data_IF_643337264109
#
_entry.id   IF_643337264109
#
_cell.length_a   1.000
_cell.length_b   1.000
_cell.length_c   1.000
_cell.angle_alpha   90.00
_cell.angle_beta   90.00
_cell.angle_gamma   90.00
#
_symmetry.space_group_name_H-M   'P 1'
#
loop_
_entity.id
_entity.type
_entity.pdbx_description
1 polymer ?
#
# COMPACT_ATOMS: atom_id res chain seq x y z
N UNK A 1 -8.30 2.66 -14.42
CA UNK A 1 -7.64 1.92 -13.56
C UNK A 1 -8.34 0.44 -13.45
N UNK A 2 -9.17 0.55 -14.68
CA UNK A 2 -9.93 -0.73 -15.07
C UNK A 2 -9.91 -1.23 -15.72
N UNK A 3 -8.94 -2.22 -15.88
CA UNK A 3 -9.26 -2.89 -16.37
C UNK A 3 -8.17 -4.57 -16.48
N UNK A 4 -8.88 -5.25 -15.72
CA UNK A 4 -8.86 -6.97 -15.83
C UNK A 4 -9.51 -7.93 -15.18
N UNK A 5 -10.00 -7.37 -13.88
CA UNK A 5 -10.65 -8.06 -12.98
C UNK A 5 -12.01 -7.54 -12.33
N UNK A 6 -12.18 -6.31 -12.86
CA UNK A 6 -13.44 -5.68 -12.19
C UNK A 6 -13.36 -5.69 -10.12
N UNK A 7 -12.20 -5.47 -9.80
CA UNK A 7 -11.69 -5.46 -8.84
C UNK A 7 -11.28 -3.93 -8.28
N UNK A 8 -12.00 -3.61 -7.14
CA UNK A 8 -11.32 -2.25 -6.90
C UNK A 8 -10.37 -2.45 -6.04
N UNK A 9 -8.96 -1.86 -5.98
CA UNK A 9 -7.81 -1.80 -5.87
C UNK A 9 -7.25 -0.68 -5.15
N UNK A 10 -6.87 -0.52 -4.03
CA UNK A 10 -6.15 1.05 -3.48
C UNK A 10 -4.63 0.21 -3.39
N UNK A 11 -3.75 1.74 -3.27
CA UNK A 11 -2.68 1.66 -2.66
C UNK A 11 -2.44 2.10 -1.11
N UNK A 12 -1.62 1.48 -0.50
CA UNK A 12 -1.11 1.58 1.04
C UNK A 12 0.25 2.54 0.84
N UNK A 13 0.33 2.92 1.59
CA UNK A 13 2.14 3.65 1.54
C UNK A 13 2.79 3.10 2.57
N UNK A 14 3.83 2.34 2.09
CA UNK A 14 5.04 3.11 1.08
C UNK A 14 4.16 1.39 0.08
N UNK A 15 3.84 0.38 0.41
CA UNK A 15 4.11 -0.68 -0.51
C UNK A 15 3.45 -1.91 -0.80
N UNK A 16 2.08 -1.47 -0.40
CA UNK A 16 0.91 -2.21 -0.27
C UNK A 16 -0.12 -2.46 -1.18
N UNK A 17 -0.76 -3.25 -1.45
CA UNK A 17 -2.40 -2.98 -1.68
C UNK A 17 -3.47 -3.64 -1.53
N UNK A 18 -4.32 -2.65 -1.31
CA UNK A 18 -5.48 -3.14 -0.70
C UNK A 18 -6.60 -3.62 -1.47
N UNK A 19 -7.40 -4.55 -0.99
CA UNK A 19 -8.53 -5.07 -1.49
C UNK A 19 -9.75 -5.26 -0.80
N UNK A 20 -10.46 -4.16 -0.62
CA UNK A 20 -11.78 -3.67 0.79
C UNK A 20 -11.08 -3.36 2.19
N UNK A 21 -9.72 -2.37 1.97
CA UNK A 21 -9.06 -2.27 2.77
C UNK A 21 -8.29 -2.98 3.52
N UNK A 22 -8.20 -4.35 3.20
CA UNK A 22 -7.29 -5.72 3.98
C UNK A 22 -6.19 -5.42 2.71
N UNK A 23 -5.06 -6.24 2.88
CA UNK A 23 -3.51 -6.17 2.35
C UNK A 23 -4.02 -7.52 1.17
N UNK A 24 -3.55 -7.48 -0.02
CA UNK A 24 -3.94 -8.25 -1.12
C UNK A 24 -2.46 -8.79 -1.70
N UNK A 25 -1.52 -7.61 -1.33
CA UNK A 25 -0.20 -7.39 -2.27
C UNK A 25 1.01 -6.59 -1.62
N UNK A 26 1.95 -7.52 -1.00
CA UNK A 26 3.21 -6.47 -1.10
C UNK A 26 4.17 -6.11 -2.29
N UNK A 27 4.83 -5.45 -2.34
CA UNK A 27 6.15 -4.62 -3.15
C UNK A 27 6.91 -4.53 -2.37
N UNK A 28 8.40 -5.19 -2.54
CA UNK A 28 9.53 -4.93 -1.95
C UNK A 28 10.55 -4.64 -3.28
N UNK A 29 11.33 -3.48 -2.82
CA UNK A 29 12.65 -3.13 -3.64
C UNK A 29 13.65 -3.31 -2.88
N UNK A 30 14.51 -4.16 -3.36
CA UNK A 30 15.79 -4.36 -2.84
C UNK A 30 17.35 -3.72 -3.92
N UNK A 31 17.79 -3.21 -3.58
CA UNK A 31 19.04 -2.23 -4.17
C UNK A 31 20.22 -2.42 -3.48
N UNK A 32 21.36 -3.22 -4.46
CA UNK A 32 22.29 -3.32 -4.28
C UNK A 32 23.75 -2.07 -4.72
N UNK A 33 24.11 -1.78 -4.31
CA UNK A 33 25.07 -0.27 -4.47
C UNK A 33 26.29 -0.33 -4.02
N UNK A 34 27.50 -0.13 -4.98
CA UNK A 34 28.41 0.27 -4.82
C UNK A 34 28.99 1.43 -4.65
N UNK A 35 29.31 1.91 -3.42
CA UNK A 35 29.53 3.09 -2.82
C UNK A 35 28.22 4.38 -2.91
N UNK A 36 27.65 5.17 -3.08
CA UNK A 36 27.01 5.97 -3.60
C UNK A 36 25.81 5.78 -5.14
N UNK A 37 26.35 4.84 -5.77
CA UNK A 37 25.30 4.16 -6.86
C UNK A 37 25.01 3.12 -6.86
N UNK A 38 23.72 3.09 -6.81
CA UNK A 38 22.60 2.10 -7.56
C UNK A 38 23.10 1.47 -8.66
N UNK A 39 23.77 0.00 -8.31
CA UNK A 39 24.11 -1.14 -8.98
C UNK A 39 22.70 -2.15 -9.94
N UNK A 40 22.48 -2.84 -8.83
CA UNK A 40 21.20 -3.56 -8.76
C UNK A 40 20.14 -3.22 -8.26
N UNK A 41 18.97 -3.24 -8.62
CA UNK A 41 17.44 -3.33 -8.57
C UNK A 41 16.36 -4.67 -8.29
N UNK A 42 16.27 -5.21 -7.50
CA UNK A 42 15.48 -6.29 -7.40
C UNK A 42 14.33 -6.13 -6.92
N UNK A 43 13.02 -6.19 -7.52
CA UNK A 43 11.51 -6.20 -7.04
C UNK A 43 10.96 -6.96 -7.31
N UNK A 44 10.00 -7.37 -5.91
CA UNK A 44 9.91 -8.65 -5.32
C UNK A 44 8.05 -8.01 -5.27
N UNK A 45 6.95 -9.18 -5.81
CA UNK A 45 5.98 -8.65 -6.10
C UNK A 45 4.83 -10.16 -5.54
N UNK A 46 4.47 -9.84 -4.32
CA UNK A 46 3.78 -11.18 -3.41
C UNK A 46 2.29 -10.91 -3.37
N UNK A 47 1.82 -11.41 -4.80
CA UNK A 47 -0.07 -11.51 -4.85
C UNK A 47 -0.74 -12.57 -3.84
N UNK A 48 -1.59 -12.43 -3.34
CA UNK A 48 -2.24 -13.64 -2.55
C UNK A 48 -3.38 -13.63 -3.05
N UNK A 49 -3.53 -15.21 -4.20
CA UNK A 49 -4.35 -15.41 -4.81
C UNK A 49 -5.48 -16.39 -4.26
N UNK A 50 -4.69 -17.29 -3.38
CA UNK A 50 -6.04 -18.09 -2.71
C UNK A 50 -5.39 -18.09 -0.98
N UNK A 51 -6.31 -18.38 0.05
CA UNK A 51 -5.81 -18.82 1.36
C UNK A 51 -5.09 -20.35 1.35
N UNK A 52 -4.32 -20.30 2.10
CA UNK A 52 -3.66 -21.81 2.35
C UNK A 52 -4.75 -22.58 2.75
N UNK A 53 -4.09 -23.88 2.42
CA UNK A 53 -5.37 -25.20 2.93
C UNK A 53 -4.82 -25.00 4.92
N UNK A 54 -6.16 -25.07 5.20
CA UNK A 54 -6.60 -24.61 6.48
C UNK A 54 -5.45 -25.44 7.71
N UNK A 55 -4.71 -25.93 7.35
CA UNK A 55 -3.57 -26.54 8.03
C UNK A 55 -2.23 -25.77 8.39
N UNK A 56 -2.29 -24.42 7.66
CA UNK A 56 -1.31 -23.22 7.81
C UNK A 56 -2.15 -22.38 8.46
N UNK A 57 -3.31 -22.59 9.92
CA UNK A 57 -3.84 -20.70 10.23
C UNK A 57 -2.01 -20.27 11.38
N UNK A 58 -1.64 -19.82 10.27
CA UNK A 58 -0.16 -18.85 11.22
C UNK A 58 -1.11 -17.27 11.43
N UNK A 59 -0.42 -17.13 12.51
CA UNK A 59 -0.43 -15.75 13.21
C UNK A 59 0.21 -14.76 12.15
N UNK A 60 -1.04 -13.66 12.14
CA UNK A 60 -0.85 -12.71 11.24
C UNK A 60 -1.58 -12.71 9.51
N UNK A 61 -2.60 -14.12 9.36
CA UNK A 61 -3.29 -13.67 8.27
C UNK A 61 -4.70 -13.53 8.36
N UNK A 62 -5.53 -13.03 9.62
CA UNK A 62 -6.30 -12.01 9.34
C UNK A 62 -7.06 -11.03 8.85
N UNK A 63 -6.00 -9.96 8.52
CA UNK A 63 -5.85 -8.94 8.25
C UNK A 63 -5.36 -9.57 6.34
N UNK A 64 -5.32 -10.43 5.52
CA UNK A 64 -4.73 -10.56 4.60
C UNK A 64 -6.39 -10.72 3.68
N UNK A 65 -6.16 -10.33 2.18
CA UNK A 65 -7.29 -10.39 0.97
C UNK A 65 -6.32 -11.08 0.25
N UNK A 66 -7.22 -12.54 -0.47
CA UNK A 66 -7.05 -13.05 -1.41
C UNK A 66 -8.02 -12.92 -2.50
N UNK A 67 -7.92 -13.02 -3.90
CA UNK A 67 -8.25 -12.11 -5.51
C UNK A 67 -9.14 -13.52 -5.39
N UNK A 68 -9.20 -14.51 -4.99
CA UNK A 68 -9.93 -16.32 -5.25
C UNK A 68 -11.56 -15.15 -4.49
N UNK A 69 -11.37 -14.72 -3.48
CA UNK A 69 -12.56 -13.92 -2.85
C UNK A 69 -13.59 -12.87 -4.02
N UNK A 70 -12.83 -12.77 -5.00
CA UNK A 70 -13.38 -11.79 -5.75
C UNK A 70 -13.39 -12.53 -7.72
N UNK A 71 -12.67 -13.14 -7.74
CA UNK A 71 -12.51 -13.65 -8.79
C UNK A 71 -12.79 -15.75 -8.91
N UNK A 72 -13.20 -16.46 -9.66
CA UNK A 72 -13.50 -17.81 -9.07
C UNK A 72 -12.47 -18.61 -9.96
N UNK A 73 -11.68 -17.84 -10.86
CA UNK A 73 -10.54 -19.09 -11.44
C UNK A 73 -9.19 -18.00 -11.50
N UNK A 74 -7.85 -18.31 -11.38
CA UNK A 74 -6.96 -16.76 -11.51
C UNK A 74 -5.97 -17.65 -12.47
N UNK A 75 -5.87 -17.63 -13.87
CA UNK A 75 -4.70 -18.17 -14.32
C UNK A 75 -3.54 -17.40 -13.57
N UNK A 76 -2.50 -18.10 -13.50
CA UNK A 76 -1.30 -17.25 -12.90
C UNK A 76 -0.82 -16.75 -13.55
N UNK A 77 -0.18 -17.66 -15.04
CA UNK A 77 0.58 -17.01 -15.77
C UNK A 77 -0.03 -15.87 -16.49
N UNK A 78 -1.38 -15.93 -17.14
CA UNK A 78 -2.25 -15.03 -17.97
C UNK A 78 -2.25 -13.71 -16.66
N UNK A 79 -1.88 -14.09 -15.53
CA UNK A 79 -2.17 -12.29 -14.73
C UNK A 79 -0.94 -11.75 -14.67
N UNK A 80 0.76 -12.49 -14.62
CA UNK A 80 1.67 -12.74 -14.61
C UNK A 80 2.12 -11.58 -16.26
N UNK A 81 1.68 -12.19 -17.23
CA UNK A 81 1.79 -11.66 -18.76
C UNK A 81 1.41 -10.18 -18.80
N UNK A 82 0.00 -10.21 -17.56
CA UNK A 82 -0.48 -8.91 -17.93
C UNK A 82 0.01 -7.62 -16.90
N UNK A 83 0.78 -8.00 -16.29
CA UNK A 83 1.48 -7.27 -15.09
C UNK A 83 2.40 -6.74 -15.78
N UNK A 84 3.43 -7.65 -16.26
CA UNK A 84 4.78 -7.81 -16.58
C UNK A 84 5.43 -6.02 -17.28
N UNK A 85 4.59 -6.20 -18.28
CA UNK A 85 4.52 -4.95 -19.41
C UNK A 85 4.23 -3.42 -18.96
N UNK A 86 2.83 -3.56 -18.13
CA UNK A 86 2.65 -2.36 -17.01
C UNK A 86 3.59 -2.48 -16.41
N UNK A 87 4.11 -3.01 -15.60
CA UNK A 87 5.15 -2.82 -14.73
C UNK A 87 6.91 -2.15 -15.28
N UNK A 88 7.02 -2.75 -16.46
CA UNK A 88 8.02 -2.26 -17.48
C UNK A 88 7.85 -0.37 -17.58
N UNK A 89 6.44 -0.50 -18.23
CA UNK A 89 5.88 0.50 -18.99
C UNK A 89 6.14 2.04 -17.67
N UNK A 90 5.78 1.53 -16.32
CA UNK A 90 6.06 2.35 -15.34
C UNK A 90 7.43 2.72 -14.82
N UNK A 91 8.42 1.67 -14.79
CA UNK A 91 9.58 1.84 -14.71
C UNK A 91 10.54 2.56 -15.83
N UNK A 92 10.15 2.73 -17.26
CA UNK A 92 10.71 3.75 -17.97
C UNK A 92 9.75 5.00 -17.87
N UNK A 93 8.17 4.87 -17.30
CA UNK A 93 8.17 6.39 -17.10
C UNK A 93 8.64 6.76 -15.70
N UNK A 94 9.24 6.39 -14.48
CA UNK A 94 9.83 7.28 -13.77
C UNK A 94 11.41 7.56 -14.16
N UNK A 95 11.54 7.23 -14.84
CA UNK A 95 12.95 7.96 -15.46
C UNK A 95 12.95 8.74 -16.08
N UNK A 96 11.79 9.25 -16.73
CA UNK A 96 11.37 10.29 -17.84
C UNK A 96 10.56 11.52 -17.20
N UNK A 97 9.34 10.78 -16.35
CA UNK A 97 8.56 11.51 -15.74
C UNK A 97 7.80 11.18 -14.71
N UNK A 98 9.11 10.87 -13.44
CA UNK A 98 8.67 10.33 -12.45
C UNK A 98 7.55 11.06 -11.85
N UNK A 99 6.93 12.55 -11.97
CA UNK A 99 5.82 13.38 -11.24
C UNK A 99 4.69 12.88 -11.83
N UNK A 100 4.44 12.11 -12.97
CA UNK A 100 3.37 11.84 -13.79
C UNK A 100 2.94 10.53 -12.70
N UNK A 101 4.26 9.92 -12.33
CA UNK A 101 4.35 8.18 -11.89
C UNK A 101 3.10 8.55 -10.38
N UNK A 102 4.13 9.74 -9.48
CA UNK A 102 3.49 10.19 -8.45
C UNK A 102 2.26 10.68 -8.14
N UNK A 103 2.10 11.16 -9.17
CA UNK A 103 0.70 11.91 -9.22
C UNK A 103 -0.30 10.81 -9.36
N UNK A 104 0.07 9.87 -10.39
CA UNK A 104 -1.14 8.51 -10.21
C UNK A 104 -1.32 7.98 -8.98
N UNK A 105 -0.09 7.54 -8.31
CA UNK A 105 0.32 7.12 -6.99
C UNK A 105 -0.75 7.78 -6.23
N UNK A 106 -0.03 9.09 -5.95
CA UNK A 106 -1.42 9.80 -4.69
C UNK A 106 -2.56 9.72 -5.28
N UNK A 107 -3.36 9.41 -5.81
CA UNK A 107 -4.77 9.42 -6.42
C UNK A 107 -5.22 7.93 -6.51
N UNK A 108 -4.79 7.39 -6.29
CA UNK A 108 -4.74 5.81 -6.07
C UNK A 108 -4.53 5.37 -4.59
N UNK A 109 -3.89 6.37 -3.77
CA UNK A 109 -3.17 5.45 -2.46
C UNK A 109 -4.17 6.65 -1.46
N UNK A 110 -4.90 4.87 -0.58
CA UNK A 110 -5.75 5.48 0.21
C UNK A 110 -5.62 5.66 1.41
N UNK A 111 -4.45 5.59 1.80
CA UNK A 111 -3.72 6.12 2.82
C UNK A 111 -3.67 7.83 3.24
N UNK A 112 -3.80 8.48 2.28
CA UNK A 112 -4.27 10.00 1.51
C UNK A 112 -5.02 10.61 2.62
N UNK A 113 -5.01 11.36 3.66
CA UNK A 113 -6.39 11.66 4.06
C UNK A 113 -6.43 10.80 5.43
N UNK A 114 -6.55 9.87 5.69
CA UNK A 114 -6.18 8.81 6.80
C UNK A 114 -5.64 9.29 7.99
N UNK A 115 -6.68 8.95 9.66
CA UNK A 115 -5.63 9.13 10.65
C UNK A 115 -4.53 7.53 10.78
N UNK A 116 -3.66 7.92 10.88
CA UNK A 116 -2.98 6.67 10.85
C UNK A 116 -1.45 6.74 11.76
N UNK A 117 -1.56 5.40 11.94
CA UNK A 117 -0.37 5.62 13.15
C UNK A 117 1.27 5.02 12.14
N UNK A 118 2.51 5.62 12.30
CA UNK A 118 3.33 5.35 11.57
C UNK A 118 4.39 4.83 12.92
N UNK A 119 4.85 3.48 12.00
CA UNK A 119 5.83 3.01 13.80
C UNK A 119 7.44 2.91 12.86
N UNK A 120 8.33 3.27 13.55
CA UNK A 120 10.01 3.50 13.22
C UNK A 120 10.40 2.72 13.99
N UNK A 121 11.98 2.80 14.07
CA UNK A 121 12.71 2.14 14.74
C UNK A 121 12.81 2.39 16.28
N UNK A 122 12.02 2.97 16.53
CA UNK A 122 11.60 3.24 18.03
C UNK A 122 11.10 4.30 18.54
N UNK A 123 10.37 5.00 17.67
CA UNK A 123 9.39 5.91 17.45
C UNK A 123 7.79 5.57 16.45
N UNK A 124 7.07 5.90 17.53
CA UNK A 124 5.36 5.91 17.35
C UNK A 124 4.64 7.14 17.20
N UNK A 125 4.20 7.32 16.06
CA UNK A 125 3.20 8.57 15.59
C UNK A 125 2.41 8.35 14.93
N UNK A 126 1.29 9.41 15.57
CA UNK A 126 -0.25 9.11 15.39
C UNK A 126 -0.71 10.70 14.99
N UNK A 127 -1.05 10.58 13.55
CA UNK A 127 -1.46 11.45 13.15
C UNK A 127 -2.44 11.81 11.17
N UNK A 128 -2.39 12.73 10.82
CA UNK A 128 -3.58 12.57 9.55
C UNK A 128 -2.22 12.26 8.56
N UNK A 129 -2.32 11.44 7.58
CA UNK A 129 -1.17 11.53 6.35
C UNK A 129 -1.58 12.48 5.34
N UNK A 130 -1.45 13.56 5.38
CA UNK A 130 -1.73 15.02 4.61
C UNK A 130 -1.08 14.94 3.27
N UNK A 131 0.39 14.53 2.90
CA UNK A 131 0.67 14.59 1.61
C UNK A 131 2.03 13.22 1.61
N UNK A 132 1.91 12.84 0.29
CA UNK A 132 2.55 12.36 -0.26
C UNK A 132 3.96 13.40 -1.19
N UNK A 133 5.11 13.55 -0.75
CA UNK A 133 6.30 14.82 -1.38
C UNK A 133 6.69 13.97 -2.64
N UNK A 134 7.26 15.32 -2.76
CA UNK A 134 7.94 14.64 -3.86
C UNK A 134 9.02 13.95 -4.36
N UNK A 135 9.94 13.02 -3.08
CA UNK A 135 10.28 12.11 -3.38
C UNK A 135 9.91 11.03 -2.83
N UNK A 136 8.54 10.94 -2.92
CA UNK A 136 7.69 9.46 -1.79
C UNK A 136 7.29 9.76 -0.71
N UNK A 137 7.85 10.56 -0.02
CA UNK A 137 7.80 10.72 1.26
C UNK A 137 6.52 10.90 2.20
N UNK A 138 6.27 10.03 2.92
CA UNK A 138 4.73 10.24 3.40
C UNK A 138 5.15 11.53 4.39
N UNK A 139 3.92 12.45 3.86
CA UNK A 139 3.69 13.61 5.28
C UNK A 139 3.01 13.22 6.45
N UNK A 140 2.64 13.56 7.56
CA UNK A 140 1.72 13.40 8.43
C UNK A 140 1.98 14.40 8.59
N UNK A 141 0.45 15.23 9.39
CA UNK A 141 0.07 16.72 10.27
C UNK A 141 0.15 15.53 11.84
N UNK A 142 0.96 16.36 12.91
CA UNK A 142 1.32 16.16 14.32
C UNK A 142 0.46 17.11 14.90
N UNK A 143 -0.97 17.49 14.80
CA UNK A 143 -1.43 19.26 15.31
C UNK A 143 -0.45 20.19 14.38
N UNK A 144 0.29 21.00 14.70
CA UNK A 144 0.29 22.33 14.25
C UNK A 144 2.06 22.15 13.56
N UNK A 145 2.27 20.91 13.83
CA UNK A 145 3.68 20.29 13.38
C UNK A 145 3.47 19.51 12.18
N UNK A 146 4.31 19.13 10.99
CA UNK A 146 4.24 18.55 9.59
C UNK A 146 5.76 17.72 10.22
N UNK A 147 5.85 15.61 9.88
CA UNK A 147 6.53 15.25 9.33
C UNK A 147 6.50 14.29 8.35
N UNK A 148 7.90 13.87 8.51
CA UNK A 148 8.17 13.47 6.53
C UNK A 148 8.73 12.02 7.06
N UNK A 149 8.38 11.21 6.28
CA UNK A 149 8.76 9.63 6.46
C UNK A 149 9.13 9.05 5.06
N UNK A 150 10.41 8.32 4.85
CA UNK A 150 10.92 7.89 3.47
C UNK A 150 10.54 6.45 4.01
N UNK A 151 10.32 5.69 4.67
CA UNK A 151 10.06 4.40 4.94
C UNK A 151 9.83 4.04 6.41
N UNK A 152 8.51 3.89 6.69
CA UNK A 152 8.19 3.18 7.99
C UNK A 152 7.13 2.14 8.08
N UNK A 153 6.74 1.02 9.00
CA UNK A 153 5.51 0.97 8.89
C UNK A 153 4.02 1.43 9.42
N UNK A 154 3.19 1.46 8.17
CA UNK A 154 2.15 2.35 8.73
C UNK A 154 0.56 0.87 8.94
N UNK A 155 0.16 1.61 9.84
CA UNK A 155 -1.56 1.35 10.55
C UNK A 155 -2.38 2.48 10.57
N UNK A 156 -3.38 1.98 9.13
CA UNK A 156 -4.74 2.72 9.07
C UNK A 156 -5.74 2.65 10.21
N UNK A 157 -6.07 3.69 10.83
CA UNK A 157 -6.73 3.64 12.05
C UNK A 157 -8.04 3.03 11.68
N UNK A 158 -9.11 2.02 12.53
CA UNK A 158 -9.82 1.85 11.79
C UNK A 158 -10.92 2.62 12.27
N UNK A 159 -11.77 2.84 11.53
CA UNK A 159 -12.92 3.85 12.07
C UNK A 159 -13.62 3.36 13.47
N UNK A 160 -13.45 4.56 14.22
CA UNK A 160 -14.32 4.28 15.92
C UNK A 160 -15.51 4.20 15.38
N UNK A 161 -15.90 2.94 15.84
CA UNK A 161 -17.44 2.72 15.82
C UNK A 161 -18.13 3.86 16.41
N UNK A 162 -19.27 4.44 15.91
CA UNK A 162 -19.93 5.93 16.14
C UNK A 162 -20.73 5.52 17.28
N UNK A 163 -19.81 5.43 18.75
CA UNK A 163 -20.15 6.03 19.90
C UNK A 163 -21.82 6.68 19.51
N UNK A 164 -22.32 6.34 19.72
CA UNK A 164 -24.01 7.16 19.39
C UNK A 164 -24.10 7.53 21.18
N UNK A 165 -23.18 8.73 21.40
CA UNK A 165 -23.74 9.34 22.93
C UNK A 165 -25.51 9.52 22.98
N UNK A 166 -26.18 8.33 23.28
CA UNK A 166 -27.72 9.01 23.15
C UNK A 166 -27.42 10.07 24.37
N UNK A 167 -28.24 11.02 23.86
CA UNK A 167 -28.35 12.35 24.61
C UNK A 167 -29.42 12.22 26.05
N UNK A 168 -28.81 12.40 26.84
CA UNK A 168 -30.04 12.97 28.21
C UNK A 168 -30.88 13.94 27.61
N UNK A 169 -31.75 13.37 27.54
CA UNK A 169 -33.22 14.81 27.38
C UNK A 169 -34.12 14.36 28.25
N UNK A 170 -34.27 14.73 29.46
CA UNK A 170 -35.42 14.89 30.00
C UNK A 170 -36.30 14.00 30.83
#
# INVERSE_FOLDING_TARGET
>A
MERSLGVALSLKWPNDLLLRGKKICGILSEASSDSEVIRDCCTGIGLNIAPPEAKIAREGLENAAYLAASVDEVDRGALVAAILPLFAGYVAELVTNAAAVLSRYRLACDTLGRLVTVHTDGEIFRGTAVEIGSSGELVLALGDERRAFYAADVVHATPAATTEQDGERE
#
